data_IF_672866530000
#
_entry.id   IF_672866530000
#
_cell.length_a   1.000
_cell.length_b   1.000
_cell.length_c   1.000
_cell.angle_alpha   90.00
_cell.angle_beta   90.00
_cell.angle_gamma   90.00
#
_symmetry.space_group_name_H-M   'P 1'
#
loop_
_entity.id
_entity.type
_entity.pdbx_description
1 polymer ?
#
# COMPACT_ATOMS: atom_id res chain seq x y z
N UNK A 1 -15.42 41.01 -33.49
CA UNK A 1 -14.03 39.61 -33.23
C UNK A 1 -13.95 39.75 -31.90
N UNK A 2 -14.17 39.24 -31.06
CA UNK A 2 -13.95 38.99 -29.80
C UNK A 2 -13.51 37.60 -29.66
N UNK A 3 -12.12 37.56 -29.01
CA UNK A 3 -11.24 36.57 -28.54
C UNK A 3 -12.08 35.68 -27.41
N UNK A 4 -12.37 34.52 -27.57
CA UNK A 4 -13.23 33.64 -26.41
C UNK A 4 -12.21 33.59 -25.14
N UNK A 5 -12.29 34.33 -23.89
CA UNK A 5 -11.31 33.40 -22.80
C UNK A 5 -11.26 31.91 -22.70
N UNK A 6 -10.27 31.18 -23.12
CA UNK A 6 -9.65 30.17 -22.91
C UNK A 6 -9.43 29.89 -20.73
N UNK A 7 -10.26 29.15 -20.62
CA UNK A 7 -10.59 28.87 -19.17
C UNK A 7 -9.37 28.05 -18.58
N UNK A 8 -8.92 28.56 -17.90
CA UNK A 8 -7.58 27.94 -17.29
C UNK A 8 -7.94 27.17 -16.65
N UNK A 9 -7.91 25.83 -17.17
CA UNK A 9 -8.34 24.31 -16.10
C UNK A 9 -6.89 24.33 -14.87
N UNK A 10 -7.99 24.32 -14.01
CA UNK A 10 -7.37 24.38 -12.73
C UNK A 10 -6.11 23.45 -12.39
N UNK A 11 -5.48 23.73 -11.83
CA UNK A 11 -4.32 22.71 -11.40
C UNK A 11 -4.98 20.89 -11.13
N UNK A 12 -4.43 20.28 -12.30
CA UNK A 12 -4.93 18.59 -11.86
C UNK A 12 -4.18 18.23 -10.73
N UNK A 13 -5.19 17.99 -9.56
CA UNK A 13 -4.64 17.59 -8.61
C UNK A 13 -4.08 15.97 -8.61
N UNK A 14 -2.92 15.81 -7.68
CA UNK A 14 -1.58 15.03 -7.36
C UNK A 14 -2.33 13.70 -8.26
N UNK A 15 -1.46 13.30 -9.40
CA UNK A 15 -1.85 12.22 -10.13
C UNK A 15 -1.60 10.72 -9.47
N UNK A 16 -1.13 11.03 -8.64
CA UNK A 16 -0.47 9.60 -7.63
C UNK A 16 -1.81 8.58 -7.45
N UNK A 17 -1.53 7.56 -7.73
CA UNK A 17 -2.50 6.49 -7.90
C UNK A 17 -3.31 6.73 -6.34
N UNK A 18 -4.37 5.86 -5.78
CA UNK A 18 -4.79 6.44 -4.74
C UNK A 18 -4.05 4.42 -4.22
N UNK A 19 -3.42 4.74 -3.18
CA UNK A 19 -2.47 3.68 -2.42
C UNK A 19 -3.52 3.41 -1.98
N UNK A 20 -4.47 3.29 -1.01
CA UNK A 20 -5.85 2.64 -0.53
C UNK A 20 -5.98 1.62 -1.05
N UNK A 21 -5.73 1.66 -2.86
CA UNK A 21 -6.54 0.38 -3.35
C UNK A 21 -5.55 -0.95 -3.12
N UNK A 22 -4.50 -0.85 -2.55
CA UNK A 22 -3.55 -2.27 -2.03
C UNK A 22 -2.95 -2.24 -1.15
N UNK A 23 -3.08 -3.58 -0.33
CA UNK A 23 -2.19 -3.44 0.96
C UNK A 23 -1.22 -2.47 1.21
N UNK A 24 -0.85 -2.06 2.10
CA UNK A 24 0.14 -1.27 2.72
C UNK A 24 1.62 -1.82 2.61
N UNK A 25 2.49 -1.51 1.73
CA UNK A 25 3.87 -2.17 1.44
C UNK A 25 5.33 -0.70 2.11
N UNK A 26 4.47 0.25 2.40
CA UNK A 26 5.37 1.19 2.96
C UNK A 26 4.71 1.41 4.05
N UNK A 27 5.95 2.52 5.06
CA UNK A 27 5.02 3.45 6.02
C UNK A 27 3.98 4.60 5.84
N UNK A 28 4.57 4.92 4.70
CA UNK A 28 3.85 5.87 3.78
C UNK A 28 2.30 5.78 3.21
N UNK A 29 2.33 4.41 3.20
CA UNK A 29 0.94 3.67 2.80
C UNK A 29 0.27 3.51 4.12
N UNK A 30 1.09 3.08 4.96
CA UNK A 30 -0.31 2.92 6.42
C UNK A 30 -0.15 4.66 6.98
N UNK A 31 0.22 5.57 6.43
CA UNK A 31 0.14 6.99 7.26
C UNK A 31 -1.24 7.34 6.55
N UNK A 32 -0.87 6.97 5.25
CA UNK A 32 -2.26 7.52 4.11
C UNK A 32 -3.46 6.78 5.21
N UNK A 33 -3.38 5.76 5.63
CA UNK A 33 -4.92 4.78 6.27
C UNK A 33 -4.76 5.23 7.33
N UNK A 34 -4.14 6.30 7.91
CA UNK A 34 -3.65 6.31 9.24
C UNK A 34 -3.29 5.75 10.60
N UNK A 35 -2.79 4.24 10.32
CA UNK A 35 -2.53 3.39 10.53
C UNK A 35 -0.79 3.19 11.13
N UNK A 36 -0.72 3.72 12.43
CA UNK A 36 0.08 3.68 13.34
C UNK A 36 1.06 2.09 13.40
N UNK A 37 0.36 1.24 13.07
CA UNK A 37 0.70 0.06 13.48
C UNK A 37 -0.06 -1.17 12.72
N UNK A 38 0.85 -2.44 12.41
CA UNK A 38 0.26 -3.23 11.72
C UNK A 38 -0.47 -4.09 12.38
N UNK A 39 -1.41 -5.21 12.37
CA UNK A 39 -1.74 -6.36 13.34
C UNK A 39 -1.03 -7.26 12.84
N UNK A 40 -1.08 -7.65 11.09
CA UNK A 40 0.28 -8.50 10.64
C UNK A 40 0.78 -7.83 9.85
N UNK A 41 2.40 -8.56 9.64
CA UNK A 41 3.12 -8.29 8.55
C UNK A 41 3.30 -9.62 7.84
N UNK A 42 2.81 -9.37 6.35
CA UNK A 42 2.90 -10.90 5.46
C UNK A 42 4.34 -10.55 4.35
N UNK A 43 5.16 -11.48 5.21
CA UNK A 43 6.94 -11.23 4.20
C UNK A 43 6.70 -12.00 3.21
N UNK A 44 6.67 -11.67 1.81
CA UNK A 44 6.74 -12.90 0.74
C UNK A 44 7.91 -12.93 0.00
N UNK A 45 7.95 -13.89 -0.55
CA UNK A 45 9.58 -14.22 -1.43
C UNK A 45 9.25 -13.94 -3.07
N UNK A 46 7.46 -13.70 -3.48
CA UNK A 46 7.33 -14.00 -4.83
C UNK A 46 7.27 -12.26 -4.83
N UNK A 47 6.91 -11.88 -6.21
CA UNK A 47 6.16 -10.69 -6.10
C UNK A 47 4.83 -10.14 -5.86
N UNK A 48 4.35 -8.91 -4.98
CA UNK A 48 3.15 -8.86 -5.11
C UNK A 48 2.55 -8.03 -6.12
N UNK A 49 1.08 -9.29 -6.14
CA UNK A 49 0.34 -8.69 -7.41
C UNK A 49 -1.16 -8.76 -6.53
N UNK A 50 -2.10 -7.69 -6.33
CA UNK A 50 -3.35 -7.75 -5.51
C UNK A 50 -4.47 -8.68 -6.57
N UNK A 51 -3.78 -10.17 -6.31
CA UNK A 51 -4.96 -10.96 -7.37
C UNK A 51 -5.58 -12.09 -5.90
N UNK A 52 -6.34 -13.05 -6.06
CA UNK A 52 -6.71 -14.09 -5.43
C UNK A 52 -5.91 -15.39 -6.03
N UNK A 53 -5.29 -15.58 -7.26
CA UNK A 53 -4.44 -16.35 -7.74
C UNK A 53 -2.94 -16.27 -6.83
N UNK A 54 -2.94 -15.18 -6.21
CA UNK A 54 -1.14 -14.95 -5.30
C UNK A 54 -1.50 -14.88 -3.94
N UNK A 55 -0.83 -16.16 -3.13
CA UNK A 55 -1.46 -16.39 -2.03
C UNK A 55 -1.08 -15.77 -0.88
N UNK A 56 -0.15 -14.04 -1.15
CA UNK A 56 -0.12 -13.81 -0.10
C UNK A 56 -1.11 -12.39 -0.22
N UNK A 57 -1.60 -12.32 -1.47
CA UNK A 57 -2.63 -11.14 -1.35
C UNK A 57 -3.91 -12.10 -1.13
N UNK A 58 -4.40 -13.04 -1.27
CA UNK A 58 -5.65 -13.41 -0.98
C UNK A 58 -5.75 -14.00 0.62
N UNK A 59 -4.38 -14.37 1.15
CA UNK A 59 -4.59 -14.21 2.67
C UNK A 59 -4.92 -12.68 3.19
N UNK A 60 -3.61 -11.84 3.04
CA UNK A 60 -3.65 -10.47 3.48
C UNK A 60 -5.14 -9.79 3.33
N UNK A 61 -5.70 -10.12 2.15
CA UNK A 61 -7.67 -10.01 1.92
C UNK A 61 -8.36 -10.10 2.61
N UNK A 62 -8.20 -11.27 2.82
CA UNK A 62 -8.86 -12.59 3.38
C UNK A 62 -9.45 -12.01 5.26
N UNK A 63 -7.87 -11.55 5.20
CA UNK A 63 -7.58 -11.29 6.93
C UNK A 63 -8.06 -9.31 6.97
N UNK A 64 -7.67 -8.29 6.01
CA UNK A 64 -8.07 -7.17 6.30
C UNK A 64 -10.17 -6.96 5.96
N UNK A 65 -10.41 -8.09 5.39
CA UNK A 65 -12.45 -8.47 5.33
C UNK A 65 -12.41 -8.88 6.89
N UNK A 66 -11.66 -9.08 7.67
CA UNK A 66 -12.19 -9.16 8.64
C UNK A 66 -11.50 -8.45 9.72
N UNK A 67 -11.10 -7.16 9.56
CA UNK A 67 -10.83 -5.89 10.28
C UNK A 67 -9.53 -5.89 10.78
N UNK A 68 -8.56 -7.14 10.38
CA UNK A 68 -6.95 -6.77 10.67
C UNK A 68 -6.43 -5.65 10.09
N UNK A 69 -5.46 -4.75 10.26
CA UNK A 69 -4.50 -3.82 9.25
C UNK A 69 -3.16 -4.93 8.58
N UNK A 70 -3.41 -5.02 7.56
CA UNK A 70 -2.23 -6.18 7.20
C UNK A 70 -1.07 -5.10 6.39
N UNK A 71 -0.05 -5.48 6.01
CA UNK A 71 1.04 -5.39 5.26
C UNK A 71 1.92 -6.55 4.26
N UNK A 72 1.96 -5.99 3.62
CA UNK A 72 3.17 -6.90 2.53
C UNK A 72 4.52 -6.27 2.43
N UNK A 73 5.12 -7.18 2.55
CA UNK A 73 7.04 -7.23 1.89
C UNK A 73 6.86 -8.11 1.16
N UNK A 74 7.18 -7.30 -0.26
CA UNK A 74 7.59 -8.46 -1.26
C UNK A 74 8.87 -8.41 -1.86
N UNK A 75 9.45 -9.72 -1.64
CA UNK A 75 10.91 -9.89 -2.31
C UNK A 75 11.87 -8.75 -1.29
N UNK A 76 11.42 -9.15 -0.19
CA UNK A 76 12.87 -8.36 0.93
C UNK A 76 14.22 -9.12 0.23
N UNK A 77 15.09 -7.87 0.54
CA UNK A 77 16.78 -8.48 1.11
C UNK A 77 16.75 -9.12 1.88
N UNK A 78 17.25 -10.52 1.53
CA UNK A 78 18.08 -11.42 2.84
C UNK A 78 19.08 -10.88 3.61
N UNK A 79 20.04 -10.45 2.93
CA UNK A 79 21.20 -9.58 3.73
C UNK A 79 20.78 -8.27 4.66
N UNK A 80 19.47 -8.16 4.51
CA UNK A 80 19.56 -7.17 5.55
C UNK A 80 18.10 -6.66 5.72
N UNK A 81 17.85 -6.36 6.81
CA UNK A 81 16.57 -6.52 7.79
C UNK A 81 15.59 -4.87 7.53
N UNK A 82 15.86 -4.20 6.92
CA UNK A 82 15.78 -2.88 6.67
C UNK A 82 14.40 -2.88 5.64
N UNK A 83 13.98 -3.53 4.89
CA UNK A 83 12.75 -4.17 3.86
C UNK A 83 11.80 -4.22 5.28
N UNK A 84 12.18 -5.61 6.23
CA UNK A 84 11.03 -6.39 6.66
C UNK A 84 10.53 -5.11 7.62
N UNK A 85 11.67 -4.22 8.62
CA UNK A 85 11.86 -3.56 9.70
C UNK A 85 11.28 -2.25 9.37
N UNK A 86 10.74 -1.89 7.83
CA UNK A 86 10.42 -0.44 7.80
C UNK A 86 8.96 0.02 8.34
N UNK A 87 8.17 -1.32 8.35
CA UNK A 87 6.96 -0.76 8.44
C UNK A 87 6.40 -0.99 9.56
N UNK A 88 7.67 -1.03 10.89
CA UNK A 88 7.35 -1.65 12.25
C UNK A 88 6.63 -2.94 13.02
N UNK A 89 7.16 -3.02 13.98
CA UNK A 89 6.84 -4.14 14.48
C UNK A 89 5.53 -4.68 14.64
N UNK A 90 4.76 -5.40 13.87
CA UNK A 90 3.54 -6.03 13.85
C UNK A 90 2.35 -6.43 15.27
N UNK A 91 1.44 -5.85 15.99
CA UNK A 91 0.55 -6.40 17.44
C UNK A 91 1.00 -7.97 17.44
N UNK A 92 0.54 -8.56 16.18
CA UNK A 92 0.40 -9.99 16.35
C UNK A 92 1.43 -11.01 16.05
#
# INVERSE_FOLDING_TARGET
MALVPLSRKGARGSSRPDTSAYLPSTREDMDARGWDQLDVLIVNGDAYVDHPAFGGALIGRFLEGRGYRVGMVAQPRWDDVSDVARMGAPRL
#
